data_IF_538320106916
#
_entry.id   IF_538320106916
#
_cell.length_a   1.000
_cell.length_b   1.000
_cell.length_c   1.000
_cell.angle_alpha   90.00
_cell.angle_beta   90.00
_cell.angle_gamma   90.00
#
_symmetry.space_group_name_H-M   'P 1'
#
loop_
_entity.id
_entity.type
_entity.pdbx_description
1 polymer ?
#
# COMPACT_ATOMS: atom_id res chain seq x y z
N UNK A 1 -17.96 7.95 -28.98
CA UNK A 1 -17.54 6.69 -28.32
C UNK A 1 -17.96 7.19 -26.36
N UNK A 2 -18.91 7.01 -26.26
CA UNK A 2 -19.15 7.42 -24.71
C UNK A 2 -18.24 6.17 -23.94
N UNK A 3 -16.82 6.25 -23.44
CA UNK A 3 -16.70 5.52 -22.60
C UNK A 3 -17.12 5.75 -21.59
N UNK A 4 -17.59 4.89 -20.09
CA UNK A 4 -18.50 5.55 -18.90
C UNK A 4 -16.97 6.13 -18.29
N UNK A 5 -16.80 7.50 -18.20
CA UNK A 5 -15.89 8.09 -17.61
C UNK A 5 -15.46 7.69 -16.32
N UNK A 6 -14.63 6.85 -16.03
CA UNK A 6 -14.65 6.12 -14.87
C UNK A 6 -13.00 7.39 -14.42
N UNK A 7 -13.74 8.18 -13.89
CA UNK A 7 -12.40 9.17 -13.01
C UNK A 7 -11.41 8.56 -12.64
N UNK A 8 -10.32 8.38 -13.04
CA UNK A 8 -9.17 7.42 -12.52
C UNK A 8 -8.34 7.95 -11.71
N UNK A 9 -8.04 9.39 -11.47
CA UNK A 9 -7.78 10.42 -10.96
C UNK A 9 -7.94 10.25 -9.58
N UNK A 10 -9.54 9.96 -9.04
CA UNK A 10 -10.00 10.69 -7.86
C UNK A 10 -10.68 8.91 -7.23
N UNK A 11 -10.15 7.62 -7.11
CA UNK A 11 -10.41 6.17 -6.99
C UNK A 11 -10.37 6.67 -5.57
N UNK A 12 -9.49 7.60 -4.90
CA UNK A 12 -9.39 7.62 -3.63
C UNK A 12 -10.77 8.31 -2.82
N UNK A 13 -11.71 9.02 -3.93
CA UNK A 13 -12.81 9.30 -3.57
C UNK A 13 -14.09 8.25 -3.62
N UNK A 14 -13.65 7.28 -2.87
CA UNK A 14 -14.84 6.32 -3.16
C UNK A 14 -15.97 7.23 -2.46
N UNK A 15 -16.22 8.58 -2.45
CA UNK A 15 -17.25 9.37 -2.43
C UNK A 15 -18.18 9.34 -3.66
N UNK A 16 -17.80 8.56 -4.94
CA UNK A 16 -18.06 9.15 -6.65
C UNK A 16 -19.05 8.41 -6.75
N UNK A 17 -19.05 7.48 -5.97
CA UNK A 17 -20.55 6.05 -6.36
C UNK A 17 -21.55 6.37 -5.59
N UNK A 18 -22.73 6.44 -6.09
CA UNK A 18 -24.42 6.73 -5.46
C UNK A 18 -24.40 5.09 -4.78
N UNK A 19 -24.61 5.08 -3.42
CA UNK A 19 -24.85 4.40 -2.39
C UNK A 19 -26.17 3.72 -3.11
N UNK A 20 -25.74 2.33 -2.88
CA UNK A 20 -27.71 1.50 -3.44
C UNK A 20 -28.72 2.45 -2.18
N UNK A 21 -29.72 2.33 -2.65
CA UNK A 21 -31.12 2.81 -2.03
C UNK A 21 -30.98 1.88 -0.26
N UNK A 22 -30.92 0.89 -0.33
CA UNK A 22 -30.86 0.16 0.70
C UNK A 22 -29.48 0.36 1.38
N UNK A 23 -28.08 0.56 1.08
CA UNK A 23 -27.24 0.68 2.05
C UNK A 23 -27.14 2.40 2.26
N UNK A 24 -27.78 3.02 1.24
CA UNK A 24 -27.95 4.96 1.72
C UNK A 24 -29.53 5.23 2.86
N UNK A 25 -30.46 4.11 3.29
CA UNK A 25 -31.20 3.84 3.77
C UNK A 25 -30.84 3.59 5.34
N UNK A 26 -29.80 2.70 5.47
CA UNK A 26 -29.53 2.10 6.53
C UNK A 26 -28.14 3.37 6.82
N UNK A 27 -27.69 3.72 6.14
CA UNK A 27 -26.36 4.77 6.47
C UNK A 27 -27.42 6.00 7.15
N UNK A 28 -28.47 6.33 6.48
CA UNK A 28 -29.03 7.94 6.93
C UNK A 28 -29.81 6.87 8.20
N UNK A 29 -30.47 6.15 9.04
CA UNK A 29 -30.50 5.34 9.76
C UNK A 29 -29.15 5.45 11.14
N UNK A 30 -28.22 4.84 10.78
CA UNK A 30 -26.95 4.85 11.75
C UNK A 30 -26.32 6.28 11.52
N UNK A 31 -26.18 7.17 10.65
CA UNK A 31 -25.52 8.31 10.68
C UNK A 31 -25.79 9.43 11.81
N UNK A 32 -26.92 9.30 12.38
CA UNK A 32 -27.18 10.26 13.66
C UNK A 32 -26.95 9.60 14.84
N UNK A 33 -26.87 8.02 14.75
CA UNK A 33 -26.80 7.06 16.35
C UNK A 33 -25.24 7.21 16.43
N UNK A 34 -25.27 6.69 17.60
CA UNK A 34 -23.85 6.66 18.78
C UNK A 34 -23.14 5.64 17.75
N UNK A 35 -23.04 5.10 16.54
CA UNK A 35 -22.61 4.15 15.67
C UNK A 35 -21.29 4.59 15.49
N UNK A 36 -20.29 3.74 15.26
CA UNK A 36 -18.73 4.01 16.13
C UNK A 36 -18.93 4.49 14.04
N UNK A 37 -18.05 5.32 13.88
CA UNK A 37 -17.21 5.85 12.34
C UNK A 37 -16.91 4.91 11.65
N UNK A 38 -16.43 3.74 12.04
CA UNK A 38 -15.80 2.72 11.22
C UNK A 38 -16.94 2.06 10.57
N UNK A 39 -17.89 1.54 11.46
CA UNK A 39 -18.95 0.94 11.02
C UNK A 39 -19.89 1.26 9.78
N UNK A 40 -19.94 3.07 10.17
CA UNK A 40 -20.61 3.76 8.78
C UNK A 40 -19.99 3.75 7.62
N UNK A 41 -18.78 3.45 7.66
CA UNK A 41 -17.35 3.24 6.67
C UNK A 41 -17.66 2.07 5.98
N UNK A 42 -17.96 1.17 6.66
CA UNK A 42 -18.23 0.06 5.87
C UNK A 42 -20.00 -0.13 5.21
N UNK A 43 -20.67 0.06 5.57
CA UNK A 43 -21.75 0.43 5.12
C UNK A 43 -21.58 1.42 3.97
N UNK A 44 -20.61 3.07 4.11
CA UNK A 44 -20.66 3.27 2.59
C UNK A 44 -19.42 2.43 1.50
N UNK A 45 -18.75 1.43 2.13
CA UNK A 45 -18.21 0.71 1.34
C UNK A 45 -19.04 -0.17 0.52
N UNK A 46 -19.74 -1.01 1.47
CA UNK A 46 -20.72 -1.63 0.44
C UNK A 46 -21.28 -1.38 -0.48
N UNK A 47 -22.26 -0.04 -0.53
CA UNK A 47 -23.19 0.58 -1.71
C UNK A 47 -22.13 0.36 -2.93
N UNK A 48 -20.68 1.26 -2.77
CA UNK A 48 -20.56 1.54 -3.91
C UNK A 48 -19.56 0.50 -4.56
N UNK A 49 -19.39 -0.73 -3.24
CA UNK A 49 -18.98 -2.27 -4.37
C UNK A 49 -20.00 -2.78 -5.30
N UNK A 50 -21.35 -2.97 -4.46
CA UNK A 50 -22.26 -2.83 -5.03
C UNK A 50 -23.33 -2.20 -6.53
N UNK A 51 -23.55 -0.98 -6.34
CA UNK A 51 -23.36 0.37 -7.24
C UNK A 51 -22.32 -0.08 -8.49
N UNK A 52 -20.64 -0.31 -8.17
CA UNK A 52 -20.07 -0.81 -9.43
C UNK A 52 -20.35 -2.30 -9.80
N UNK A 53 -20.61 -3.22 -9.06
CA UNK A 53 -21.46 -4.42 -9.58
C UNK A 53 -22.44 -4.10 -10.80
N UNK A 54 -23.22 -3.75 -10.41
CA UNK A 54 -24.74 -3.42 -11.50
C UNK A 54 -23.63 -2.83 -12.29
N UNK A 55 -22.71 -1.45 -12.49
CA UNK A 55 -22.82 -0.82 -13.32
C UNK A 55 -21.52 -1.68 -14.25
N UNK A 56 -20.82 -2.81 -13.95
CA UNK A 56 -20.30 -3.94 -14.18
C UNK A 56 -20.82 -4.55 -15.22
N UNK A 57 -21.97 -5.13 -14.81
CA UNK A 57 -22.64 -6.06 -14.85
C UNK A 57 -23.67 -5.54 -16.19
N UNK A 58 -24.11 -4.20 -16.17
CA UNK A 58 -24.84 -3.46 -17.46
C UNK A 58 -24.03 -3.89 -18.41
N UNK A 59 -22.76 -2.95 -17.92
CA UNK A 59 -21.88 -3.13 -19.42
C UNK A 59 -21.46 -4.38 -19.83
N UNK A 60 -21.48 -5.20 -19.42
CA UNK A 60 -21.05 -6.49 -19.47
C UNK A 60 -22.00 -7.47 -20.51
N UNK A 61 -23.19 -7.32 -19.98
CA UNK A 61 -24.82 -7.54 -21.50
C UNK A 61 -24.78 -6.52 -22.16
N UNK A 62 -23.90 -5.55 -22.55
CA UNK A 62 -23.90 -4.69 -23.99
C UNK A 62 -23.69 -5.86 -24.95
N UNK A 63 -24.42 -6.05 -26.15
CA UNK A 63 -24.22 -6.68 -27.06
C UNK A 63 -22.43 -6.72 -27.67
N UNK A 64 -21.83 -5.34 -27.77
CA UNK A 64 -20.20 -5.49 -28.46
C UNK A 64 -19.44 -6.27 -27.13
N UNK A 65 -19.93 -6.09 -25.91
CA UNK A 65 -18.80 -6.77 -24.86
C UNK A 65 -19.06 -7.78 -24.67
N UNK A 66 -20.34 -8.44 -24.65
CA UNK A 66 -21.09 -9.54 -24.17
C UNK A 66 -19.95 -11.23 -25.01
N UNK A 67 -19.28 -11.00 -25.76
CA UNK A 67 -18.37 -12.16 -25.64
C UNK A 67 -16.78 -12.12 -25.31
N UNK A 68 -16.58 -10.86 -24.87
CA UNK A 68 -15.53 -10.60 -24.18
C UNK A 68 -15.85 -11.25 -22.51
N UNK A 69 -16.99 -11.19 -22.34
CA UNK A 69 -17.15 -11.40 -20.56
C UNK A 69 -17.50 -12.87 -21.12
N UNK A 70 -17.93 -13.73 -22.09
CA UNK A 70 -18.68 -14.76 -21.66
C UNK A 70 -17.22 -15.71 -21.67
N UNK A 71 -16.10 -15.31 -22.05
CA UNK A 71 -14.75 -16.19 -21.65
C UNK A 71 -13.73 -15.71 -20.21
N UNK A 72 -15.06 -15.28 -19.59
CA UNK A 72 -14.13 -14.61 -18.06
C UNK A 72 -14.21 -16.08 -17.06
N UNK A 73 -12.67 -16.31 -16.65
CA UNK A 73 -12.62 -17.36 -15.20
C UNK A 73 -12.52 -16.26 -14.23
N UNK A 74 -13.01 -16.66 -13.24
CA UNK A 74 -12.98 -16.34 -12.12
C UNK A 74 -11.93 -16.81 -11.20
N UNK A 75 -10.65 -16.57 -10.59
CA UNK A 75 -10.09 -17.23 -9.37
C UNK A 75 -9.88 -16.18 -8.24
N UNK A 76 -10.57 -17.25 -7.07
CA UNK A 76 -10.43 -16.57 -5.90
C UNK A 76 -8.90 -17.18 -5.34
N UNK A 77 -8.21 -15.68 -5.29
CA UNK A 77 -6.69 -15.53 -4.43
C UNK A 77 -7.01 -15.97 -3.15
N UNK A 78 -6.38 -16.99 -2.63
CA UNK A 78 -6.05 -16.85 -1.07
C UNK A 78 -4.95 -15.77 -0.79
N UNK A 79 -5.95 -14.86 0.78
CA UNK A 79 -4.61 -13.89 0.72
C UNK A 79 -3.30 -14.71 1.71
N UNK A 80 -2.55 -14.08 1.17
CA UNK A 80 -0.85 -14.21 1.96
C UNK A 80 -0.53 -13.54 3.03
N UNK A 81 -0.09 -14.55 4.21
CA UNK A 81 -0.07 -13.86 5.22
C UNK A 81 1.27 -14.48 5.96
N UNK A 82 2.12 -13.86 6.48
CA UNK A 82 3.52 -14.16 7.60
C UNK A 82 3.61 -13.87 8.06
N UNK A 83 3.66 -14.23 9.13
CA UNK A 83 4.46 -13.64 10.53
C UNK A 83 5.84 -13.94 10.76
N UNK A 84 6.61 -12.67 11.11
CA UNK A 84 7.82 -12.44 10.93
C UNK A 84 8.22 -11.29 12.48
N UNK A 85 9.44 -11.86 12.81
CA UNK A 85 10.22 -11.17 13.68
C UNK A 85 10.19 -9.94 12.87
N UNK A 86 10.37 -8.84 13.88
CA UNK A 86 11.00 -7.45 13.00
C UNK A 86 12.11 -7.01 14.05
N UNK A 87 12.96 -6.60 13.35
CA UNK A 87 14.31 -5.55 13.58
C UNK A 87 14.47 -4.66 14.83
N UNK A 88 14.89 -4.63 15.95
CA UNK A 88 14.99 -3.44 17.04
C UNK A 88 15.32 -1.66 15.71
N UNK A 89 14.21 -0.96 16.88
CA UNK A 89 14.27 0.55 15.87
C UNK A 89 15.82 1.23 16.05
N UNK A 90 16.53 0.52 17.20
CA UNK A 90 17.99 1.07 17.31
C UNK A 90 18.72 0.62 15.91
N UNK A 91 18.29 -0.90 15.57
CA UNK A 91 19.40 -1.57 14.98
C UNK A 91 19.12 -1.20 13.70
N UNK A 92 18.11 -0.71 13.30
CA UNK A 92 17.96 0.11 11.70
C UNK A 92 18.36 1.61 12.19
N UNK A 93 17.65 2.49 12.78
CA UNK A 93 18.52 4.00 12.65
C UNK A 93 20.05 3.91 12.88
N UNK A 94 20.63 3.03 13.44
CA UNK A 94 21.82 2.73 13.15
C UNK A 94 22.68 2.95 12.02
N UNK A 95 22.17 2.08 10.87
CA UNK A 95 22.29 1.90 10.07
C UNK A 95 22.48 3.41 8.90
N UNK A 96 21.92 4.49 9.66
CA UNK A 96 22.09 5.58 8.89
C UNK A 96 21.96 6.74 9.60
N UNK A 97 22.68 6.52 10.90
CA UNK A 97 23.16 7.71 11.52
C UNK A 97 24.18 6.62 12.52
N UNK A 98 25.73 6.83 12.05
CA UNK A 98 26.53 6.22 12.30
C UNK A 98 26.85 7.14 13.91
N UNK A 99 26.74 6.20 15.04
CA UNK A 99 26.84 6.94 16.43
C UNK A 99 27.76 6.41 17.25
N UNK A 100 28.73 6.36 17.44
CA UNK A 100 29.67 5.29 17.92
C UNK A 100 29.72 6.40 19.77
N UNK A 101 29.14 6.97 19.98
CA UNK A 101 29.19 8.05 21.50
C UNK A 101 27.41 7.44 21.49
N UNK A 102 26.59 7.04 21.53
CA UNK A 102 25.35 7.09 21.52
C UNK A 102 24.31 8.70 21.69
N UNK A 103 25.19 9.60 21.46
CA UNK A 103 24.43 10.62 21.60
C UNK A 103 23.76 11.46 20.42
N UNK A 104 24.01 10.62 19.43
CA UNK A 104 23.09 11.23 17.94
C UNK A 104 22.11 10.31 18.07
N UNK A 105 21.70 9.17 18.38
CA UNK A 105 20.96 8.21 18.00
C UNK A 105 19.93 8.78 19.25
N UNK A 106 20.15 9.19 20.48
CA UNK A 106 19.13 9.37 21.41
C UNK A 106 18.67 10.84 21.23
N UNK A 107 19.23 11.86 20.80
CA UNK A 107 18.79 13.08 20.48
C UNK A 107 17.64 12.79 19.08
N UNK A 108 18.47 11.70 18.19
CA UNK A 108 17.17 11.89 16.96
C UNK A 108 15.68 10.94 17.79
N UNK A 109 16.06 10.18 18.34
CA UNK A 109 14.90 9.19 19.09
C UNK A 109 14.13 10.26 19.93
N UNK A 110 14.68 11.44 20.73
CA UNK A 110 14.33 12.22 21.22
C UNK A 110 12.72 12.89 20.31
N UNK A 111 13.91 13.82 19.15
CA UNK A 111 12.81 14.45 18.13
C UNK A 111 12.01 13.99 17.52
N UNK A 112 11.82 12.42 16.88
CA UNK A 112 10.83 11.20 16.44
C UNK A 112 9.62 11.42 17.56
N UNK A 113 10.36 11.25 18.74
CA UNK A 113 8.96 10.90 20.00
C UNK A 113 8.29 12.39 19.87
N UNK A 114 8.87 13.97 20.20
CA UNK A 114 8.33 14.65 20.53
C UNK A 114 7.17 15.47 19.27
N UNK A 115 7.35 14.56 17.68
CA UNK A 115 6.69 14.35 16.70
C UNK A 115 5.44 14.15 17.14
N UNK A 116 4.31 13.96 16.99
CA UNK A 116 3.26 13.61 17.59
C UNK A 116 2.87 12.66 16.50
N UNK A 117 2.79 13.03 14.95
CA UNK A 117 2.65 11.57 14.05
C UNK A 117 3.92 10.56 14.06
N UNK A 118 4.66 10.94 14.08
CA UNK A 118 6.12 10.25 13.92
C UNK A 118 5.73 8.83 15.83
N UNK A 119 5.71 9.74 16.34
CA UNK A 119 5.23 8.69 17.65
C UNK A 119 3.95 7.87 17.41
N UNK A 120 3.10 8.22 17.06
CA UNK A 120 1.55 7.48 16.62
C UNK A 120 2.24 6.63 15.88
N UNK A 121 2.88 6.79 14.58
CA UNK A 121 3.30 5.84 13.89
C UNK A 121 4.49 4.55 14.34
N UNK A 122 5.01 4.97 15.28
CA UNK A 122 5.45 3.85 16.17
C UNK A 122 5.15 3.28 17.27
N UNK A 123 4.25 3.62 17.33
CA UNK A 123 3.47 2.81 18.96
C UNK A 123 2.13 1.61 17.57
N UNK A 124 1.89 2.26 16.37
CA UNK A 124 1.25 2.07 16.03
C UNK A 124 2.30 0.38 14.99
N UNK A 125 3.42 0.63 15.03
CA UNK A 125 4.15 -0.52 14.57
C UNK A 125 5.10 -1.47 15.39
N UNK A 126 5.12 -0.89 16.41
CA UNK A 126 5.84 -1.37 17.43
C UNK A 126 5.32 -1.66 18.98
N UNK A 127 3.61 -1.37 18.75
CA UNK A 127 2.66 -1.59 20.38
C UNK A 127 2.59 -0.94 21.07
N UNK A 128 4.33 -0.02 21.68
CA UNK A 128 4.36 1.09 22.30
C UNK A 128 5.79 1.73 21.71
N UNK A 129 5.81 2.68 22.25
CA UNK A 129 7.29 3.40 22.27
C UNK A 129 8.46 2.96 23.04
N UNK A 130 8.00 2.21 24.45
CA UNK A 130 8.95 1.57 25.05
C UNK A 130 9.58 0.12 24.71
N UNK A 131 9.05 0.18 23.52
CA UNK A 131 9.22 -1.40 23.18
C UNK A 131 9.84 -1.35 21.91
N UNK A 132 10.49 -0.40 21.25
CA UNK A 132 11.13 -0.33 19.61
C UNK A 132 12.20 -0.70 19.77
N UNK A 133 13.08 -1.55 20.95
CA UNK A 133 14.04 -2.28 21.10
C UNK A 133 13.42 -3.52 21.33
N UNK A 134 12.38 -3.94 21.51
CA UNK A 134 11.85 -5.52 21.89
C UNK A 134 12.26 -6.32 20.91
N UNK A 135 13.30 -6.87 20.67
CA UNK A 135 12.97 -7.94 19.35
C UNK A 135 12.35 -9.30 19.38
N UNK A 136 11.54 -9.60 20.20
CA UNK A 136 10.41 -10.45 20.69
C UNK A 136 9.29 -10.22 19.58
N UNK A 137 9.20 -8.32 19.22
CA UNK A 137 8.17 -8.30 18.80
C UNK A 137 7.84 -9.26 17.39
N UNK A 138 6.94 -10.02 16.79
CA UNK A 138 6.43 -10.34 15.65
C UNK A 138 5.47 -9.84 15.20
N UNK A 139 5.27 -9.28 13.48
CA UNK A 139 4.31 -8.63 13.42
C UNK A 139 3.79 -9.71 12.49
N UNK A 140 2.25 -9.55 11.66
CA UNK A 140 1.91 -10.32 10.53
C UNK A 140 2.40 -9.37 9.58
N UNK A 141 3.24 -9.82 8.38
CA UNK A 141 2.91 -9.07 6.81
C UNK A 141 2.15 -9.74 5.89
N UNK A 142 1.95 -8.72 5.03
CA UNK A 142 0.87 -9.05 4.30
C UNK A 142 1.16 -8.80 3.12
N UNK A 143 1.13 -10.00 1.69
CA UNK A 143 0.82 -10.09 0.39
C UNK A 143 -0.09 -9.21 -0.37
N UNK A 144 0.33 -8.19 -0.66
CA UNK A 144 -0.99 -6.94 -1.52
C UNK A 144 -1.70 -7.99 -2.62
N UNK A 145 -2.79 -7.37 -2.23
CA UNK A 145 -3.28 -8.06 -3.54
C UNK A 145 -2.77 -8.28 -5.14
N UNK A 146 -2.15 -7.12 -5.60
CA UNK A 146 -1.83 -6.36 -6.94
C UNK A 146 -0.03 -7.22 -7.22
N UNK A 147 0.29 -7.55 -5.43
CA UNK A 147 1.45 -8.60 -5.76
C UNK A 147 1.26 -10.18 -5.96
N UNK A 148 -0.04 -10.27 -5.91
CA UNK A 148 -0.14 -11.85 -5.18
C UNK A 148 -0.52 -12.20 -6.59
N UNK A 149 -1.87 -11.19 -7.47
CA UNK A 149 -1.83 -11.24 -9.16
C UNK A 149 -0.14 -11.44 -9.75
N UNK A 150 0.37 -10.50 -9.57
CA UNK A 150 1.90 -10.06 -10.52
C UNK A 150 2.79 -11.24 -10.26
N UNK A 151 2.42 -12.59 -9.13
CA UNK A 151 3.27 -13.38 -8.85
C UNK A 151 3.36 -14.02 -9.46
N UNK A 152 1.85 -14.75 -9.94
CA UNK A 152 1.11 -15.38 -10.96
C UNK A 152 1.63 -15.44 -12.18
N UNK A 153 1.61 -14.03 -13.15
CA UNK A 153 1.94 -13.83 -14.00
C UNK A 153 3.34 -14.06 -14.21
N UNK A 154 4.28 -13.64 -13.16
CA UNK A 154 5.78 -13.84 -13.84
C UNK A 154 5.92 -15.35 -13.56
N UNK A 155 5.50 -16.20 -12.58
CA UNK A 155 5.88 -17.64 -12.48
C UNK A 155 5.53 -18.13 -13.98
N UNK A 156 4.36 -18.08 -14.39
CA UNK A 156 4.12 -18.12 -15.72
C UNK A 156 4.84 -17.77 -16.76
N UNK A 157 5.54 -17.22 -16.39
CA UNK A 157 6.65 -16.42 -17.59
C UNK A 157 5.74 -15.62 -18.73
N UNK A 158 4.63 -15.37 -18.36
CA UNK A 158 3.79 -14.22 -19.17
C UNK A 158 4.24 -13.04 -19.75
N UNK A 159 4.46 -12.77 -20.89
CA UNK A 159 5.02 -11.35 -21.40
C UNK A 159 4.17 -10.70 -22.73
N UNK A 160 3.00 -11.52 -22.60
CA UNK A 160 2.33 -10.53 -22.65
C UNK A 160 1.01 -9.37 -22.20
N UNK A 161 0.69 -8.47 -22.81
CA UNK A 161 0.09 -6.98 -21.98
C UNK A 161 -0.59 -7.63 -21.74
N UNK A 162 -0.43 -7.80 -19.79
CA UNK A 162 -1.39 -7.84 -18.67
C UNK A 162 -1.69 -6.26 -17.81
N UNK A 163 -3.31 -6.14 -17.95
CA UNK A 163 -4.03 -5.22 -16.96
C UNK A 163 -4.25 -5.58 -15.67
N UNK A 164 -4.07 -4.91 -15.00
CA UNK A 164 -3.90 -5.22 -13.29
C UNK A 164 -4.93 -3.97 -12.99
N UNK A 165 -6.03 -4.07 -12.42
CA UNK A 165 -7.27 -3.15 -11.90
C UNK A 165 -7.43 -4.02 -10.73
N UNK A 166 -7.15 -2.82 -9.83
CA UNK A 166 -7.61 -3.19 -8.20
C UNK A 166 -8.44 -1.83 -7.90
N UNK A 167 -9.07 -1.62 -6.53
CA UNK A 167 -9.86 -1.40 -6.01
C UNK A 167 -9.49 -0.19 -5.18
N UNK A 168 -8.35 0.47 -4.58
CA UNK A 168 -7.50 1.25 -4.63
C UNK A 168 -6.00 1.53 -5.34
N UNK A 169 -5.40 2.51 -5.00
CA UNK A 169 -4.43 3.29 -5.31
C UNK A 169 -3.46 2.08 -5.34
N UNK A 170 -1.84 1.59 -5.89
CA UNK A 170 -1.53 0.65 -5.22
C UNK A 170 -0.33 1.76 -4.01
N UNK A 171 0.48 1.18 -3.26
CA UNK A 171 1.78 1.69 -2.43
C UNK A 171 2.69 1.57 -3.39
N UNK A 172 3.24 2.11 -3.02
CA UNK A 172 4.96 2.82 -3.21
C UNK A 172 5.89 1.59 -3.28
N UNK A 173 5.36 0.37 -2.69
CA UNK A 173 6.35 -1.13 -2.93
C UNK A 173 5.64 -1.61 -3.57
N UNK A 174 4.09 -1.57 -4.06
CA UNK A 174 3.76 -2.15 -5.26
C UNK A 174 4.22 -1.66 -6.45
N UNK A 175 4.04 -0.09 -6.75
CA UNK A 175 4.58 0.42 -7.82
C UNK A 175 6.16 0.28 -8.17
N UNK A 176 6.96 0.38 -7.17
CA UNK A 176 8.51 -0.06 -7.44
C UNK A 176 8.54 -1.09 -8.00
N UNK A 177 7.86 -2.14 -7.36
CA UNK A 177 8.09 -3.72 -7.95
C UNK A 177 7.70 -3.45 -9.13
N UNK A 178 6.59 -3.36 -9.69
CA UNK A 178 5.94 -3.16 -10.63
C UNK A 178 6.64 -2.41 -11.54
N UNK A 179 7.66 -0.99 -11.53
CA UNK A 179 8.25 -0.49 -12.48
C UNK A 179 9.48 -1.48 -12.52
N UNK A 180 9.74 -2.34 -11.72
CA UNK A 180 10.95 -3.10 -11.73
C UNK A 180 11.12 -4.15 -12.83
N UNK A 181 9.37 -4.83 -13.01
CA UNK A 181 9.31 -5.74 -13.25
C UNK A 181 9.15 -5.72 -15.11
N UNK A 182 8.56 -4.22 -14.78
CA UNK A 182 8.16 -3.89 -16.30
C UNK A 182 10.22 -3.38 -17.09
N UNK A 183 10.87 -2.95 -16.48
CA UNK A 183 12.23 -2.91 -16.31
C UNK A 183 12.90 -4.10 -16.83
N UNK A 184 12.60 -5.65 -16.34
CA UNK A 184 12.37 -6.73 -16.82
C UNK A 184 11.85 -7.15 -18.28
N UNK A 185 10.98 -6.21 -19.01
CA UNK A 185 10.36 -6.78 -20.12
C UNK A 185 9.15 -7.42 -19.96
N UNK A 186 8.56 -7.23 -18.54
CA UNK A 186 7.44 -7.59 -18.24
C UNK A 186 5.92 -6.13 -19.07
N UNK A 187 5.03 -6.47 -19.14
CA UNK A 187 4.04 -5.58 -19.77
C UNK A 187 3.31 -5.85 -19.13
N UNK A 188 2.97 -5.05 -17.59
CA UNK A 188 2.01 -4.69 -16.41
C UNK A 188 1.46 -3.25 -17.11
N UNK A 189 0.38 -3.07 -16.97
CA UNK A 189 -0.56 -1.79 -17.21
C UNK A 189 -1.38 -1.82 -15.57
N UNK A 190 -1.32 -0.32 -15.36
CA UNK A 190 -2.35 -0.56 -14.08
C UNK A 190 -3.34 0.73 -14.27
N UNK A 191 -4.74 0.67 -13.72
CA UNK A 191 -5.36 1.13 -14.04
C UNK A 191 -5.93 2.18 -12.95
N UNK A 192 -5.35 1.82 -11.83
CA UNK A 192 -6.43 2.90 -10.36
C UNK A 192 -5.11 3.55 -9.47
N UNK A 193 -3.76 3.46 -10.89
CA UNK A 193 -2.40 4.81 -10.31
C UNK A 193 -1.77 4.13 -8.97
N UNK A 194 -0.94 5.18 -8.70
CA UNK A 194 -0.13 5.27 -7.46
C UNK A 194 -0.13 5.87 -6.47
N UNK A 195 -0.54 5.29 -5.11
CA UNK A 195 0.03 6.88 -4.16
C UNK A 195 1.30 6.08 -3.46
N UNK A 196 2.09 7.59 -2.99
CA UNK A 196 3.22 7.39 -2.77
C UNK A 196 3.28 6.60 -0.89
N UNK A 197 2.24 6.55 -0.25
CA UNK A 197 1.63 5.60 0.58
C UNK A 197 3.33 4.29 1.27
N UNK A 198 3.74 4.54 2.19
CA UNK A 198 4.41 3.01 2.51
C UNK A 198 3.69 2.26 3.55
N UNK A 199 3.26 1.06 3.42
CA UNK A 199 2.81 0.35 4.23
C UNK A 199 3.51 -0.82 5.09
N UNK A 200 3.99 -0.67 6.46
CA UNK A 200 4.98 -1.33 7.68
C UNK A 200 4.82 -2.54 7.39
N UNK A 201 3.63 -3.17 6.86
CA UNK A 201 3.15 -4.33 6.87
C UNK A 201 3.02 -5.29 5.36
N UNK A 202 3.77 -5.00 4.53
CA UNK A 202 4.02 -5.08 2.89
C UNK A 202 5.09 -6.52 3.31
N UNK A 203 4.32 -7.67 2.43
CA UNK A 203 5.52 -8.60 1.94
C UNK A 203 5.87 -8.71 0.70
N UNK A 204 7.26 -8.45 0.50
CA UNK A 204 7.93 -9.19 -0.53
C UNK A 204 7.42 -10.67 -1.42
N UNK A 205 6.70 -10.62 -2.95
CA UNK A 205 6.32 -11.22 -3.41
C UNK A 205 7.27 -12.30 -3.46
N UNK A 206 6.85 -14.11 -3.74
CA UNK A 206 7.80 -15.16 -3.19
C UNK A 206 7.33 -15.82 -4.80
N UNK A 207 8.52 -15.43 -5.80
CA UNK A 207 8.17 -15.59 -6.95
C UNK A 207 9.13 -16.86 -7.47
N UNK A 208 8.91 -18.03 -8.02
CA UNK A 208 10.15 -19.01 -8.50
C UNK A 208 11.27 -18.50 -8.76
N UNK A 209 11.84 -17.39 -10.05
CA UNK A 209 12.78 -16.84 -10.38
C UNK A 209 13.38 -16.25 -9.08
N UNK A 210 13.91 -16.65 -8.56
CA UNK A 210 14.95 -16.60 -7.04
C UNK A 210 15.68 -15.21 -7.12
N UNK A 211 16.42 -15.21 -8.88
CA UNK A 211 17.26 -14.07 -9.32
C UNK A 211 16.87 -12.64 -9.57
N UNK A 212 15.13 -12.89 -10.13
CA UNK A 212 14.91 -11.92 -10.43
C UNK A 212 14.46 -11.35 -9.09
N UNK A 213 13.87 -11.85 -8.03
CA UNK A 213 13.38 -11.84 -6.82
C UNK A 213 14.33 -10.84 -6.31
N UNK A 214 15.68 -11.39 -6.06
CA UNK A 214 17.06 -10.85 -5.03
C UNK A 214 17.10 -9.53 -6.06
N UNK A 215 17.17 -9.50 -7.44
CA UNK A 215 17.31 -8.16 -7.85
C UNK A 215 16.42 -7.11 -7.93
N UNK A 216 15.17 -7.87 -7.58
CA UNK A 216 13.86 -6.56 -7.03
C UNK A 216 14.13 -6.00 -5.66
N UNK A 217 14.74 -6.84 -4.41
CA UNK A 217 14.70 -6.31 -3.39
C UNK A 217 15.66 -5.50 -3.57
N UNK A 218 17.07 -6.29 -3.59
CA UNK A 218 18.06 -5.06 -4.12
C UNK A 218 17.44 -3.37 -4.71
N UNK A 219 17.07 -3.74 -5.45
CA UNK A 219 16.13 -2.08 -6.47
C UNK A 219 15.46 -1.31 -5.50
N UNK A 220 14.42 -2.01 -4.54
CA UNK A 220 13.70 -1.67 -3.95
C UNK A 220 14.52 -0.95 -2.38
N UNK A 221 15.47 -1.73 -1.73
CA UNK A 221 16.85 -1.45 -0.81
C UNK A 221 16.77 0.28 -1.13
N UNK A 222 17.66 0.24 -2.67
CA UNK A 222 18.37 1.32 -3.24
C UNK A 222 17.59 2.43 -3.15
N UNK A 223 16.37 2.12 -3.26
CA UNK A 223 14.94 3.37 -3.36
C UNK A 223 14.79 4.16 -2.18
N UNK A 224 14.50 3.04 -1.07
CA UNK A 224 13.99 3.33 0.09
C UNK A 224 15.07 4.23 0.61
N UNK A 225 16.74 3.10 0.59
CA UNK A 225 17.67 3.80 1.20
C UNK A 225 17.73 5.59 0.90
N UNK A 226 17.89 5.89 -0.95
CA UNK A 226 17.88 6.86 -0.95
C UNK A 226 16.60 7.75 -0.19
N UNK A 227 15.33 7.50 -0.34
CA UNK A 227 14.16 8.20 0.82
C UNK A 227 14.88 8.58 2.03
N UNK A 228 14.92 7.59 2.93
CA UNK A 228 15.38 7.31 3.72
C UNK A 228 16.53 8.39 4.27
N UNK A 229 17.63 8.57 3.52
CA UNK A 229 19.19 9.63 3.78
C UNK A 229 18.16 10.74 3.34
N UNK A 230 17.62 11.39 2.17
CA UNK A 230 16.86 12.59 1.48
C UNK A 230 15.87 12.91 3.10
N UNK A 231 15.48 12.04 4.03
CA UNK A 231 14.57 12.46 5.50
C UNK A 231 15.24 12.80 6.33
N UNK A 232 16.13 12.06 6.62
CA UNK A 232 17.35 11.99 7.69
C UNK A 232 18.40 13.65 7.13
N UNK A 233 18.42 13.82 6.32
CA UNK A 233 19.38 15.05 5.61
C UNK A 233 18.44 16.32 5.89
N UNK A 234 16.82 16.32 6.02
CA UNK A 234 16.36 16.96 6.60
C UNK A 234 16.02 17.74 7.93
N UNK A 235 15.97 16.06 8.33
CA UNK A 235 16.20 16.45 9.59
C UNK A 235 17.39 16.84 10.37
N UNK A 236 18.58 16.71 9.69
CA UNK A 236 19.70 17.44 10.50
C UNK A 236 20.09 18.39 10.14
N UNK A 237 19.50 19.14 8.39
CA UNK A 237 19.98 20.35 8.16
C UNK A 237 18.66 21.63 8.86
N UNK A 238 17.84 21.26 9.55
CA UNK A 238 16.84 21.98 9.87
C UNK A 238 17.82 22.72 11.03
N UNK A 239 18.49 21.99 11.72
CA UNK A 239 19.42 22.42 13.17
C UNK A 239 20.69 23.32 12.37
N UNK A 240 20.60 24.06 11.26
CA UNK A 240 21.75 24.75 10.47
C UNK A 240 20.91 26.35 10.32
N UNK A 241 19.71 26.64 11.09
CA UNK A 241 19.79 28.06 11.47
C UNK A 241 20.45 28.82 12.12
N UNK A 242 21.11 29.60 11.82
CA UNK A 242 22.05 30.40 13.00
C UNK A 242 20.98 30.93 13.85
N UNK A 243 21.36 30.56 14.92
CA UNK A 243 21.10 32.07 16.05
C UNK A 243 21.64 33.06 16.04
N UNK A 244 21.10 34.10 15.35
CA UNK A 244 21.48 35.68 14.63
C UNK A 244 20.25 36.20 15.51
N UNK A 245 20.79 36.77 17.00
CA UNK A 245 20.52 38.04 16.88
C UNK A 245 20.70 39.73 15.79
#
# INVERSE_FOLDING_TARGET
MDYASIDAENIDDANGYDLTETCSSYYDEFKSSLAPKKFLRHIKNMGSYYTALIDITACAFKDKYKLLFSNMHVHKLEPIIVRQPMFSWKNIVKRYIPDPDHAKYEEFKRRCLDDFFTSKRLTDAYGNVDRLDDESIKQDIYLHAEMNLLTNIIDQKYKGRAIIAVSKKSCYLCELYIRFVNKKGYKIYYTSGAHKTLYSKWLLPKIKDTDLRTESLNYMIKQLDQVINEEIAKQVSIVARPDSD
#
